data_IF_380316891089
#
_entry.id   IF_380316891089
#
_cell.length_a   1.000
_cell.length_b   1.000
_cell.length_c   1.000
_cell.angle_alpha   90.00
_cell.angle_beta   90.00
_cell.angle_gamma   90.00
#
_symmetry.space_group_name_H-M   'P 1'
#
loop_
_entity.id
_entity.type
_entity.pdbx_description
1 polymer ?
#
# COMPACT_ATOMS: atom_id res chain seq x y z
N UNK A 1 -4.46 20.46 -6.36
CA UNK A 1 -5.81 20.37 -5.99
C UNK A 1 -5.83 20.00 -4.60
N UNK A 2 -6.50 20.66 -3.28
CA UNK A 2 -6.49 20.38 -2.48
C UNK A 2 -7.80 20.66 -1.99
N UNK A 3 -8.43 19.14 -1.69
CA UNK A 3 -9.95 18.93 -1.59
C UNK A 3 -10.74 17.99 -1.73
N UNK A 4 -10.10 16.72 -2.56
CA UNK A 4 -10.69 15.72 -2.59
C UNK A 4 -10.06 14.42 -1.41
N UNK A 5 -11.74 14.31 -0.43
CA UNK A 5 -11.07 13.49 -0.11
C UNK A 5 -12.35 12.28 -0.01
N UNK A 6 -11.70 10.81 -0.09
CA UNK A 6 -12.25 9.59 -0.60
C UNK A 6 -13.04 9.08 0.09
N UNK A 7 -12.66 8.61 1.40
CA UNK A 7 -13.05 7.78 2.20
C UNK A 7 -12.52 8.34 3.91
N UNK A 8 -13.69 8.36 4.72
CA UNK A 8 -12.72 8.78 6.02
C UNK A 8 -12.21 7.16 6.67
N UNK A 9 -11.18 7.01 7.52
CA UNK A 9 -10.20 6.00 7.72
C UNK A 9 -10.21 5.04 7.60
N UNK A 10 -10.36 4.68 5.71
CA UNK A 10 -10.44 2.92 5.14
C UNK A 10 -9.31 3.21 4.12
N UNK A 11 -8.24 3.88 4.28
CA UNK A 11 -6.90 3.79 3.54
C UNK A 11 -5.72 2.82 4.34
N UNK A 12 -5.75 1.36 3.42
CA UNK A 12 -4.20 0.63 4.29
C UNK A 12 -3.03 1.39 4.50
N UNK A 13 -2.77 2.64 4.12
CA UNK A 13 -1.50 3.57 4.08
C UNK A 13 -1.20 3.43 5.67
N UNK A 14 -0.01 2.76 5.78
CA UNK A 14 0.89 2.79 6.82
C UNK A 14 2.45 3.71 6.46
N UNK A 15 3.00 3.62 7.57
CA UNK A 15 4.31 4.56 7.39
C UNK A 15 4.71 4.41 8.96
N UNK A 16 6.44 3.25 8.58
CA UNK A 16 7.64 3.03 9.78
C UNK A 16 8.05 4.29 9.93
N UNK A 17 8.23 5.57 10.97
CA UNK A 17 9.11 6.74 11.01
C UNK A 17 10.61 6.67 11.32
N UNK A 18 10.53 5.49 12.07
CA UNK A 18 11.83 4.56 12.45
C UNK A 18 13.11 4.39 11.31
N UNK A 19 12.34 3.65 10.32
CA UNK A 19 12.96 3.48 8.71
C UNK A 19 12.95 4.73 7.92
N UNK A 20 12.64 5.87 7.97
CA UNK A 20 12.57 6.47 7.37
C UNK A 20 14.11 7.50 7.18
N UNK A 21 14.51 7.55 6.01
CA UNK A 21 15.92 8.32 6.04
C UNK A 21 15.70 9.99 5.85
N UNK A 22 13.72 10.16 5.47
CA UNK A 22 14.09 11.78 5.12
C UNK A 22 13.97 12.38 4.07
N UNK A 23 14.33 11.34 2.98
CA UNK A 23 14.31 11.17 1.68
C UNK A 23 13.53 12.69 0.40
N UNK A 24 12.16 12.47 1.06
CA UNK A 24 10.98 13.33 0.55
C UNK A 24 10.49 12.49 -0.92
N UNK A 25 11.48 11.28 -1.50
CA UNK A 25 10.68 11.05 -2.21
C UNK A 25 9.27 10.52 -2.75
N UNK A 26 8.81 10.13 -1.61
CA UNK A 26 7.37 9.65 -0.93
C UNK A 26 6.42 11.05 -1.35
N UNK A 27 6.94 11.78 -0.97
CA UNK A 27 6.01 13.47 -0.63
C UNK A 27 5.70 13.98 -2.22
N UNK A 28 7.26 13.79 -3.23
CA UNK A 28 7.20 14.50 -4.48
C UNK A 28 6.48 13.23 -5.36
N UNK A 29 6.66 11.97 -5.42
CA UNK A 29 5.50 10.85 -5.97
C UNK A 29 4.05 11.12 -5.54
N UNK A 30 3.76 11.29 -5.02
CA UNK A 30 2.41 11.65 -4.30
C UNK A 30 1.43 12.50 -4.80
N UNK A 31 0.75 11.66 -5.84
CA UNK A 31 -0.49 12.48 -6.71
C UNK A 31 -1.26 13.19 -6.05
N UNK A 32 -1.87 12.94 -4.75
CA UNK A 32 -2.78 13.55 -3.88
C UNK A 32 -2.28 14.34 -2.59
N UNK A 33 -0.85 14.20 -2.59
CA UNK A 33 -0.03 14.92 -1.69
C UNK A 33 -0.62 14.44 -0.12
N UNK A 34 -0.68 13.43 0.29
CA UNK A 34 -0.89 12.61 2.15
C UNK A 34 0.18 12.57 1.98
N UNK A 35 1.22 12.71 1.92
CA UNK A 35 2.40 12.36 2.96
C UNK A 35 2.80 13.93 2.79
N UNK A 36 3.74 14.44 4.43
CA UNK A 36 4.19 15.58 4.38
C UNK A 36 5.52 14.89 5.25
N UNK A 37 6.44 15.72 5.26
CA UNK A 37 7.76 15.86 6.24
C UNK A 37 8.38 16.68 7.54
N UNK A 38 7.91 16.03 8.38
CA UNK A 38 8.19 16.71 9.31
C UNK A 38 9.58 16.07 10.18
N UNK A 39 10.37 17.30 10.80
CA UNK A 39 11.55 16.85 11.64
C UNK A 39 12.27 15.78 10.86
N UNK A 40 12.69 16.09 9.61
CA UNK A 40 12.95 14.94 8.36
C UNK A 40 12.22 13.78 8.47
N UNK A 41 10.91 13.18 9.19
CA UNK A 41 10.73 12.01 9.10
C UNK A 41 9.20 12.23 8.58
N UNK A 42 9.00 10.87 7.38
CA UNK A 42 7.23 10.92 6.74
C UNK A 42 6.61 10.92 7.67
N UNK A 43 5.73 12.00 7.43
CA UNK A 43 3.99 11.55 8.38
C UNK A 43 3.10 12.01 7.38
N UNK A 44 1.70 10.84 7.49
CA UNK A 44 0.77 10.64 7.20
C UNK A 44 -0.36 11.93 7.47
N UNK A 45 -0.67 13.10 6.29
CA UNK A 45 -1.16 14.17 6.96
C UNK A 45 -2.70 14.23 6.66
N UNK A 46 -2.74 13.63 5.03
CA UNK A 46 -4.39 13.30 4.66
C UNK A 46 -4.72 12.20 3.87
N UNK A 47 -4.59 11.00 4.90
CA UNK A 47 -5.38 9.18 5.11
C UNK A 47 -6.60 9.40 4.13
N UNK A 48 -7.15 10.26 4.40
CA UNK A 48 -8.48 10.20 3.61
C UNK A 48 -8.76 10.76 2.23
N UNK A 49 -7.18 11.34 1.80
CA UNK A 49 -7.22 11.51 0.29
C UNK A 49 -5.98 10.22 -0.61
N UNK A 50 -5.47 9.30 0.06
CA UNK A 50 -5.38 8.56 -0.57
C UNK A 50 -5.95 7.42 -1.11
N UNK A 51 -5.58 7.25 -2.35
CA UNK A 51 -5.83 6.81 -3.26
C UNK A 51 -5.17 4.78 -3.72
N UNK A 52 -4.56 5.01 -2.53
CA UNK A 52 -3.44 3.14 -2.59
C UNK A 52 -3.12 3.12 -4.15
N UNK A 53 -2.28 3.88 -4.54
CA UNK A 53 -1.84 3.82 -5.95
C UNK A 53 0.00 2.90 -5.58
N UNK A 54 0.25 3.00 -4.53
CA UNK A 54 1.46 2.39 -4.10
C UNK A 54 2.86 3.22 -4.79
N UNK A 55 2.74 4.43 -5.57
CA UNK A 55 3.99 5.68 -6.29
C UNK A 55 4.64 5.55 -4.48
N UNK A 56 4.13 5.64 -3.07
CA UNK A 56 5.02 6.20 -2.29
C UNK A 56 6.25 5.08 -1.83
N UNK A 57 5.31 4.06 -1.79
CA UNK A 57 5.59 2.40 -1.46
C UNK A 57 7.13 1.82 -2.36
N UNK A 58 6.51 2.30 -3.57
CA UNK A 58 7.49 2.00 -4.92
C UNK A 58 8.87 2.91 -4.35
N UNK A 59 8.61 4.10 -4.33
CA UNK A 59 9.83 4.85 -4.46
C UNK A 59 10.22 5.02 -3.05
N UNK A 60 9.96 4.61 -1.86
CA UNK A 60 10.70 4.90 -0.84
C UNK A 60 11.85 3.68 -0.78
N UNK A 61 13.40 4.36 -0.54
CA UNK A 61 14.29 3.42 -0.82
C UNK A 61 14.78 2.33 0.40
N UNK A 62 14.21 3.26 1.76
CA UNK A 62 13.80 2.57 2.71
C UNK A 62 12.93 2.08 3.31
N UNK A 63 12.26 1.51 2.19
CA UNK A 63 10.87 0.88 2.49
C UNK A 63 10.05 1.49 3.94
N UNK A 64 10.12 2.65 4.31
CA UNK A 64 9.43 3.07 5.31
C UNK A 64 7.91 2.98 4.99
N UNK A 65 7.45 2.94 3.88
CA UNK A 65 5.84 3.22 3.93
C UNK A 65 5.30 1.73 3.30
N UNK A 66 3.92 1.56 2.95
CA UNK A 66 3.35 0.29 2.74
C UNK A 66 1.95 0.92 2.93
N UNK A 67 1.42 0.23 1.54
CA UNK A 67 -0.13 0.52 1.02
C UNK A 67 0.01 -0.83 0.29
N UNK A 68 -1.93 -1.60 0.67
CA UNK A 68 -2.47 -2.37 -0.30
C UNK A 68 -2.72 -1.83 -1.50
N UNK A 69 -1.82 -1.57 -2.76
CA UNK A 69 -1.79 -0.84 -4.07
C UNK A 69 -2.67 -2.47 -5.01
N UNK A 70 -4.04 -1.36 -5.47
CA UNK A 70 -4.47 -2.49 -6.39
C UNK A 70 -5.87 -1.65 -6.41
N UNK A 71 -6.52 -2.19 -7.57
CA UNK A 71 -7.71 -1.76 -8.28
C UNK A 71 -8.82 -2.98 -7.75
N UNK A 72 -8.62 -3.63 -6.66
CA UNK A 72 -9.63 -4.73 -6.00
C UNK A 72 -10.31 -5.48 -7.38
N UNK A 73 -11.56 -5.30 -7.57
CA UNK A 73 -12.37 -5.99 -8.16
C UNK A 73 -12.35 -5.83 -9.48
N UNK A 74 -11.86 -4.49 -9.69
CA UNK A 74 -11.57 -4.28 -11.27
C UNK A 74 -10.93 -5.17 -11.93
N UNK A 75 -9.99 -5.59 -11.11
CA UNK A 75 -8.38 -6.32 -11.50
C UNK A 75 -8.99 -7.43 -12.45
N UNK A 76 -9.73 -8.13 -11.27
CA UNK A 76 -10.54 -9.49 -11.98
C UNK A 76 -11.13 -9.29 -13.20
N UNK A 77 -11.69 -8.17 -13.70
CA UNK A 77 -12.40 -7.68 -14.76
C UNK A 77 -11.99 -7.42 -15.88
N UNK A 78 -10.63 -6.70 -15.76
CA UNK A 78 -9.95 -6.28 -17.00
C UNK A 78 -9.04 -7.59 -16.96
N UNK A 79 -8.58 -8.46 -16.24
CA UNK A 79 -7.52 -9.69 -16.59
C UNK A 79 -8.69 -10.98 -17.23
N UNK A 80 -10.06 -10.62 -17.40
CA UNK A 80 -10.95 -11.47 -17.97
C UNK A 80 -11.04 -10.85 -19.53
N UNK A 81 -11.46 -9.47 -19.73
CA UNK A 81 -11.45 -9.62 -20.54
C UNK A 81 -10.58 -9.49 -21.68
N UNK A 82 -9.24 -9.05 -21.03
CA UNK A 82 -8.11 -9.51 -22.05
C UNK A 82 -7.74 -10.53 -22.41
N UNK A 83 -8.45 -12.13 -21.54
CA UNK A 83 -8.05 -13.40 -21.92
C UNK A 83 -7.02 -13.85 -21.21
N UNK A 84 -6.61 -13.01 -19.79
CA UNK A 84 -5.51 -13.83 -19.51
C UNK A 84 -6.19 -14.35 -18.48
N UNK A 85 -5.92 -16.17 -18.58
CA UNK A 85 -6.41 -17.03 -17.63
C UNK A 85 -5.39 -17.39 -16.47
N UNK A 86 -6.08 -17.27 -15.53
CA UNK A 86 -5.37 -17.51 -13.96
C UNK A 86 -4.86 -16.59 -12.68
N UNK A 87 -6.52 -15.55 -13.03
CA UNK A 87 -6.76 -14.35 -12.09
C UNK A 87 -8.00 -14.37 -11.96
N UNK A 88 -9.09 -14.93 -11.81
CA UNK A 88 -10.03 -14.75 -11.48
C UNK A 88 -10.17 -14.20 -9.72
N UNK A 89 -9.76 -13.89 -9.41
CA UNK A 89 -9.63 -13.13 -7.83
C UNK A 89 -11.20 -13.32 -7.17
N UNK A 90 -12.11 -14.23 -6.72
CA UNK A 90 -13.63 -14.40 -6.24
C UNK A 90 -12.89 -14.80 -4.48
N UNK A 91 -11.78 -14.56 -4.26
CA UNK A 91 -11.54 -15.00 -2.34
C UNK A 91 -11.65 -13.35 -1.47
N UNK A 92 -12.96 -13.72 -1.00
CA UNK A 92 -12.88 -12.91 0.12
C UNK A 92 -11.89 -12.94 1.09
N UNK A 93 -11.40 -11.98 2.44
CA UNK A 93 -10.13 -12.30 2.32
C UNK A 93 -10.13 -13.83 3.65
N UNK A 94 -8.80 -14.59 3.24
CA UNK A 94 -8.31 -15.15 3.99
C UNK A 94 -7.63 -14.53 5.46
N UNK A 95 -8.21 -14.75 6.44
CA UNK A 95 -6.72 -13.83 7.62
C UNK A 95 -5.19 -14.76 7.60
N UNK A 96 -4.40 -14.65 7.37
CA UNK A 96 -3.20 -15.16 6.82
C UNK A 96 -2.92 -15.74 8.43
N UNK A 97 -3.32 -16.80 8.39
CA UNK A 97 -3.42 -18.37 9.38
C UNK A 97 -3.00 -19.45 9.24
N UNK A 98 -2.88 -19.87 8.49
CA UNK A 98 -2.51 -21.14 7.54
C UNK A 98 -0.81 -21.50 7.01
N UNK A 99 0.01 -20.73 7.55
CA UNK A 99 1.59 -21.17 6.92
C UNK A 99 2.15 -20.89 8.47
N UNK A 100 1.59 -21.48 9.45
CA UNK A 100 2.19 -20.86 10.71
C UNK A 100 3.82 -22.08 10.84
N UNK A 101 5.10 -21.56 10.42
CA UNK A 101 6.39 -22.58 10.98
C UNK A 101 7.45 -20.99 11.54
N UNK A 102 7.01 -20.07 11.82
CA UNK A 102 8.00 -19.64 12.98
C UNK A 102 6.84 -18.38 13.85
N UNK A 103 6.90 -18.30 14.82
CA UNK A 103 6.57 -17.30 16.02
C UNK A 103 7.71 -16.45 16.19
N UNK A 104 7.88 -15.13 16.10
CA UNK A 104 8.31 -14.21 17.19
C UNK A 104 7.88 -12.70 17.19
N UNK A 105 7.79 -12.13 17.94
CA UNK A 105 7.02 -10.61 18.17
C UNK A 105 7.96 -9.86 17.20
N UNK A 106 6.78 -8.70 16.81
CA UNK A 106 7.37 -7.28 16.53
C UNK A 106 8.05 -6.96 14.70
N UNK A 107 7.34 -5.88 14.20
CA UNK A 107 7.89 -6.22 12.88
C UNK A 107 7.45 -7.19 11.56
N UNK A 108 5.84 -6.30 11.71
CA UNK A 108 5.56 -7.16 9.99
C UNK A 108 5.77 -6.14 9.28
N UNK A 109 7.25 -6.50 8.23
CA UNK A 109 7.60 -5.95 6.86
C UNK A 109 6.49 -6.32 6.21
N UNK A 110 5.69 -5.85 4.96
CA UNK A 110 4.74 -6.54 4.04
C UNK A 110 5.42 -7.33 3.11
N UNK A 111 4.18 -8.04 2.61
CA UNK A 111 4.59 -9.34 1.77
C UNK A 111 5.36 -9.01 0.85
N UNK A 112 6.36 -9.66 0.33
CA UNK A 112 6.99 -9.68 -1.30
C UNK A 112 6.02 -10.51 -1.91
N UNK A 113 5.92 -10.16 -3.09
CA UNK A 113 5.02 -10.63 -4.46
C UNK A 113 5.58 -11.77 -4.48
N UNK A 114 4.22 -12.93 -4.27
CA UNK A 114 4.11 -13.87 -5.19
C UNK A 114 3.59 -13.34 -6.45
N UNK A 115 4.16 -13.75 -7.47
CA UNK A 115 3.54 -13.50 -8.86
C UNK A 115 2.27 -14.07 -9.33
N UNK A 116 1.11 -14.44 -8.51
CA UNK A 116 0.24 -15.07 -8.37
C UNK A 116 -1.25 -14.72 -7.80
N UNK A 117 -2.33 -14.64 -8.01
CA UNK A 117 -3.23 -14.54 -7.31
C UNK A 117 -3.57 -15.33 -5.81
N UNK A 118 -3.55 -15.07 -4.96
CA UNK A 118 -3.70 -15.75 -3.59
C UNK A 118 -1.50 -16.13 -3.55
#
# INVERSE_FOLDING_TARGET
MPGLQYLKNVASLSANPELCVGCGLCVEVCPQGVLELRDKRVVVARRDACMECGACMTNCPAQALWVEAGVGCAQAVINSALGRKGNGCCCVAEPRAAQQGLQTNLEAAPPRKSSGCC
#
